data_IF_930153683019
#
_entry.id   IF_930153683019
#
_cell.length_a   1.000
_cell.length_b   1.000
_cell.length_c   1.000
_cell.angle_alpha   90.00
_cell.angle_beta   90.00
_cell.angle_gamma   90.00
#
_symmetry.space_group_name_H-M   'P 1'
#
loop_
_entity.id
_entity.type
_entity.pdbx_description
1 polymer ?
#
# COMPACT_ATOMS: atom_id res chain seq x y z
N UNK A 1 -16.21 -13.26 -7.15
CA UNK A 1 -16.06 -12.68 -8.74
C UNK A 1 -14.70 -12.05 -9.27
N UNK A 2 -13.96 -13.16 -9.81
CA UNK A 2 -12.79 -12.34 -10.56
C UNK A 2 -12.44 -10.75 -11.44
N UNK A 3 -12.58 -9.36 -10.84
CA UNK A 3 -12.42 -9.04 -11.66
C UNK A 3 -10.68 -8.94 -12.71
N UNK A 4 -10.82 -8.96 -13.38
CA UNK A 4 -10.00 -9.13 -14.32
C UNK A 4 -9.58 -7.96 -14.61
N UNK A 5 -8.49 -7.47 -14.79
CA UNK A 5 -7.65 -6.25 -15.02
C UNK A 5 -8.33 -5.20 -14.05
N UNK A 6 -7.12 -3.95 -13.86
CA UNK A 6 -7.29 -2.43 -13.51
C UNK A 6 -8.46 -2.07 -13.97
N UNK A 7 -9.68 -1.30 -13.87
CA UNK A 7 -10.22 -0.18 -14.57
C UNK A 7 -9.03 0.02 -15.45
N UNK A 8 -9.48 -0.08 -16.70
CA UNK A 8 -8.34 0.89 -17.88
C UNK A 8 -9.32 2.54 -17.60
N UNK A 9 -8.82 2.64 -16.58
CA UNK A 9 -10.22 3.88 -16.57
C UNK A 9 -10.05 5.25 -17.43
N UNK A 10 -8.70 5.23 -18.31
CA UNK A 10 -8.08 6.26 -19.08
C UNK A 10 -7.90 5.99 -20.59
N UNK A 11 -8.72 4.29 -20.99
CA UNK A 11 -8.57 3.93 -21.84
C UNK A 11 -9.34 4.36 -22.94
N UNK A 12 -8.66 5.37 -23.94
CA UNK A 12 -10.02 6.19 -24.73
C UNK A 12 -10.57 5.52 -25.93
N UNK A 13 -10.57 4.31 -25.82
CA UNK A 13 -11.43 3.28 -26.73
C UNK A 13 -13.32 2.51 -25.63
N UNK A 14 -12.73 2.92 -24.35
CA UNK A 14 -13.53 2.75 -23.30
C UNK A 14 -14.26 4.05 -22.99
N UNK A 15 -13.38 5.37 -22.43
CA UNK A 15 -14.04 6.54 -22.28
C UNK A 15 -13.49 7.55 -22.81
N UNK A 16 -13.89 8.39 -22.88
CA UNK A 16 -13.55 10.00 -23.54
C UNK A 16 -13.19 10.58 -22.16
N UNK A 17 -11.81 11.64 -22.16
CA UNK A 17 -11.70 12.09 -21.29
C UNK A 17 -12.74 13.03 -20.87
N UNK A 18 -13.30 14.06 -21.20
CA UNK A 18 -14.84 14.80 -21.04
C UNK A 18 -15.58 13.57 -20.18
N UNK A 19 -15.58 12.49 -19.91
CA UNK A 19 -16.39 11.78 -18.96
C UNK A 19 -15.78 11.69 -18.00
N UNK A 20 -14.58 11.83 -17.77
CA UNK A 20 -13.98 11.53 -16.57
C UNK A 20 -14.57 12.20 -15.30
N UNK A 21 -15.07 13.46 -15.05
CA UNK A 21 -15.87 13.86 -13.74
C UNK A 21 -17.27 13.16 -13.85
N UNK A 22 -18.31 12.79 -14.77
CA UNK A 22 -19.57 12.22 -14.71
C UNK A 22 -19.10 10.60 -14.07
N UNK A 23 -18.15 10.06 -14.69
CA UNK A 23 -17.96 8.90 -14.10
C UNK A 23 -17.23 8.42 -13.05
N UNK A 24 -16.61 9.42 -12.72
CA UNK A 24 -15.96 9.56 -11.05
C UNK A 24 -16.89 9.86 -10.11
N UNK A 25 -17.79 10.98 -10.49
CA UNK A 25 -19.19 11.18 -10.04
C UNK A 25 -20.04 10.51 -9.38
N UNK A 26 -20.07 9.74 -10.12
CA UNK A 26 -21.39 8.13 -10.47
C UNK A 26 -20.86 7.32 -9.34
N UNK A 27 -19.19 6.91 -9.35
CA UNK A 27 -19.07 6.08 -8.80
C UNK A 27 -18.83 6.33 -6.97
N UNK A 28 -18.79 7.59 -6.87
CA UNK A 28 -18.84 8.55 -5.87
C UNK A 28 -19.82 8.37 -4.90
N UNK A 29 -21.42 8.80 -5.45
CA UNK A 29 -22.67 8.91 -5.71
C UNK A 29 -22.96 7.40 -4.73
N UNK A 30 -22.71 6.31 -5.68
CA UNK A 30 -23.01 4.94 -5.58
C UNK A 30 -21.99 4.82 -4.70
N UNK A 31 -21.38 5.16 -3.89
CA UNK A 31 -20.29 5.11 -2.99
C UNK A 31 -21.10 5.00 -1.77
N UNK A 32 -21.13 6.51 -1.62
CA UNK A 32 -22.07 7.58 -0.97
C UNK A 32 -23.47 6.84 -0.39
N UNK A 33 -23.95 6.20 -1.28
CA UNK A 33 -25.65 5.63 -1.03
C UNK A 33 -25.55 4.17 -0.08
N UNK A 34 -24.03 3.64 -0.57
CA UNK A 34 -24.23 2.34 -0.06
C UNK A 34 -23.64 2.57 1.43
N UNK A 35 -23.05 3.47 1.54
CA UNK A 35 -22.00 3.74 3.05
C UNK A 35 -23.17 4.21 3.69
N UNK A 36 -24.67 4.78 3.38
CA UNK A 36 -25.31 5.56 4.29
C UNK A 36 -24.71 6.58 4.30
N UNK A 37 -24.11 7.61 3.90
CA UNK A 37 -23.64 8.90 4.20
C UNK A 37 -23.63 10.07 3.18
N UNK A 38 -23.72 11.33 2.99
CA UNK A 38 -23.21 12.03 2.50
C UNK A 38 -22.51 12.40 1.67
N UNK A 39 -21.19 12.31 2.53
CA UNK A 39 -19.78 12.70 1.96
C UNK A 39 -18.76 12.05 2.96
N UNK A 40 -17.82 11.71 1.98
CA UNK A 40 -16.62 11.00 2.92
C UNK A 40 -15.23 11.71 3.01
N UNK A 41 -14.51 11.72 4.40
CA UNK A 41 -13.75 12.05 5.03
C UNK A 41 -12.63 12.34 3.89
N UNK A 42 -12.59 10.93 3.26
CA UNK A 42 -11.19 10.58 2.12
C UNK A 42 -11.71 9.76 1.40
N UNK A 43 -11.60 10.60 0.02
CA UNK A 43 -11.93 9.74 -0.85
C UNK A 43 -10.65 9.55 -1.82
N UNK A 44 -10.47 8.44 -2.50
CA UNK A 44 -9.22 7.56 -2.75
C UNK A 44 -9.36 7.60 -4.56
N UNK A 45 -8.66 8.00 -5.51
CA UNK A 45 -8.54 7.33 -6.56
C UNK A 45 -7.78 5.66 -6.24
N UNK A 46 -8.71 4.91 -6.77
CA UNK A 46 -8.34 3.65 -6.61
C UNK A 46 -7.78 2.62 -8.01
N UNK A 47 -6.45 2.03 -8.01
CA UNK A 47 -6.09 1.66 -8.67
C UNK A 47 -5.69 2.02 -10.16
N UNK A 48 -5.63 3.33 -10.18
CA UNK A 48 -5.56 4.04 -11.62
C UNK A 48 -4.71 3.20 -12.43
N UNK A 49 -5.16 2.74 -13.68
CA UNK A 49 -3.85 2.68 -14.64
C UNK A 49 -3.17 3.98 -15.21
N UNK A 50 -2.19 3.78 -16.44
CA UNK A 50 -1.03 4.10 -16.60
C UNK A 50 -0.96 5.90 -16.68
N UNK A 51 -1.92 6.09 -17.17
CA UNK A 51 -2.06 7.84 -17.34
C UNK A 51 -3.20 8.39 -16.10
N UNK A 52 -4.10 7.13 -15.89
CA UNK A 52 -4.49 8.05 -14.94
C UNK A 52 -3.81 8.49 -13.32
N UNK A 53 -2.52 7.84 -13.21
CA UNK A 53 -1.69 8.27 -12.05
C UNK A 53 -1.64 9.81 -12.17
N UNK A 54 -1.38 10.44 -13.49
CA UNK A 54 -0.54 11.95 -13.83
C UNK A 54 -1.53 12.60 -15.04
N UNK A 55 -2.63 12.43 -14.89
CA UNK A 55 -3.95 12.84 -16.09
C UNK A 55 -4.52 13.47 -15.14
N UNK A 56 -4.27 15.03 -16.04
CA UNK A 56 -5.00 16.13 -15.38
C UNK A 56 -6.27 16.16 -15.27
N UNK A 57 -6.66 15.57 -16.41
CA UNK A 57 -8.39 15.72 -16.49
C UNK A 57 -8.96 14.62 -15.26
N UNK A 58 -8.51 13.79 -15.12
CA UNK A 58 -8.73 12.63 -14.00
C UNK A 58 -8.62 13.57 -12.45
N UNK A 59 -7.63 14.37 -12.32
CA UNK A 59 -7.36 15.22 -11.14
C UNK A 59 -8.27 16.42 -10.96
N UNK A 60 -8.46 16.96 -11.88
CA UNK A 60 -9.50 17.93 -12.19
C UNK A 60 -10.84 17.11 -11.89
N UNK A 61 -11.39 16.31 -12.28
CA UNK A 61 -12.33 15.66 -11.96
C UNK A 61 -12.43 15.37 -10.26
N UNK A 62 -11.27 15.00 -9.86
CA UNK A 62 -11.77 14.46 -8.10
C UNK A 62 -11.58 16.03 -7.98
N UNK A 63 -10.81 17.14 -7.87
CA UNK A 63 -11.04 18.34 -7.13
C UNK A 63 -12.60 18.75 -7.21
N UNK A 64 -12.76 18.67 -8.40
CA UNK A 64 -14.82 18.92 -8.54
C UNK A 64 -15.62 18.31 -7.48
N UNK A 65 -15.13 16.82 -6.96
CA UNK A 65 -15.70 16.37 -6.16
C UNK A 65 -15.32 16.97 -4.69
N UNK A 66 -14.84 17.19 -4.64
CA UNK A 66 -14.24 18.23 -3.30
C UNK A 66 -15.08 18.96 -3.12
N UNK A 67 -14.74 20.16 -4.35
CA UNK A 67 -15.65 21.18 -4.53
C UNK A 67 -16.80 21.57 -4.16
N UNK A 68 -17.56 19.71 -4.49
CA UNK A 68 -18.96 19.84 -4.61
C UNK A 68 -19.23 19.16 -2.76
N UNK A 69 -18.49 19.24 -2.44
CA UNK A 69 -18.64 18.58 -1.17
C UNK A 69 -19.04 16.98 -0.23
N UNK A 70 -18.44 16.40 -1.13
CA UNK A 70 -19.03 14.89 -1.66
C UNK A 70 -17.57 14.05 -1.25
N UNK A 71 -16.26 15.22 -0.54
CA UNK A 71 -15.01 14.52 0.13
C UNK A 71 -14.61 16.08 0.65
N UNK A 72 -14.12 15.76 1.83
CA UNK A 72 -13.01 16.85 2.99
C UNK A 72 -12.10 16.57 1.78
N UNK A 73 -11.04 15.31 1.87
CA UNK A 73 -10.11 14.67 1.21
C UNK A 73 -9.61 14.45 -0.15
N UNK A 74 -8.76 14.42 -0.51
CA UNK A 74 -8.87 13.38 -1.63
C UNK A 74 -7.45 12.54 -1.23
N UNK A 75 -6.95 11.56 -2.13
CA UNK A 75 -6.09 10.87 -1.92
C UNK A 75 -5.72 9.93 -3.17
N UNK A 76 -5.09 9.09 -3.40
CA UNK A 76 -4.07 7.98 -3.97
C UNK A 76 -4.29 6.62 -3.10
N UNK A 77 -5.15 5.74 -3.76
CA UNK A 77 -4.72 4.05 -3.48
C UNK A 77 -4.04 3.29 -4.91
N UNK A 78 -2.80 3.20 -4.79
CA UNK A 78 -1.96 2.76 -6.13
C UNK A 78 -2.33 1.58 -5.85
N UNK A 79 -2.17 0.43 -7.32
CA UNK A 79 -2.34 -0.85 -7.28
C UNK A 79 -1.92 -1.90 -6.48
N UNK A 80 -2.60 -2.95 -6.59
CA UNK A 80 -2.50 -4.01 -5.49
C UNK A 80 -0.93 -4.60 -4.86
N UNK A 81 -0.05 -4.01 -5.47
CA UNK A 81 1.83 -4.51 -4.90
C UNK A 81 2.35 -3.33 -5.16
N UNK A 82 3.96 -3.31 -4.21
CA UNK A 82 4.23 -2.42 -4.31
C UNK A 82 4.73 -1.64 -5.94
N UNK A 83 4.81 -2.28 -7.02
CA UNK A 83 5.32 -2.28 -7.63
C UNK A 83 5.05 -0.55 -8.10
N UNK A 84 4.01 -0.17 -8.22
CA UNK A 84 3.26 1.32 -8.44
C UNK A 84 4.20 2.07 -7.54
N UNK A 85 5.02 2.33 -7.25
CA UNK A 85 5.82 3.24 -5.99
C UNK A 85 6.73 4.45 -7.21
N UNK A 86 6.72 4.33 -8.13
CA UNK A 86 7.48 5.20 -9.03
C UNK A 86 5.98 6.07 -9.43
N UNK A 87 5.03 5.59 -10.22
CA UNK A 87 3.97 6.04 -10.61
C UNK A 87 3.25 6.94 -9.31
N UNK A 88 3.37 6.46 -8.24
CA UNK A 88 2.86 7.04 -7.18
C UNK A 88 3.32 8.13 -6.45
N UNK A 89 4.76 8.34 -6.36
CA UNK A 89 5.49 9.93 -6.39
C UNK A 89 5.58 10.57 -7.52
N UNK A 90 5.59 10.20 -8.82
CA UNK A 90 5.40 10.99 -10.09
C UNK A 90 4.37 12.01 -9.48
N UNK A 91 3.17 11.32 -8.62
CA UNK A 91 2.12 12.07 -8.96
C UNK A 91 1.89 12.69 -7.50
N UNK A 92 2.11 12.93 -6.75
CA UNK A 92 3.07 13.45 -5.83
C UNK A 92 3.69 14.62 -6.33
N UNK A 93 4.47 14.63 -7.52
CA UNK A 93 5.26 15.69 -8.14
C UNK A 93 4.65 16.64 -8.67
N UNK A 94 3.23 15.82 -9.44
CA UNK A 94 2.36 16.31 -10.33
C UNK A 94 1.24 17.20 -9.87
N UNK A 95 0.52 16.37 -8.75
CA UNK A 95 -1.07 16.48 -8.05
C UNK A 95 -0.32 16.76 -6.60
N UNK A 96 0.79 16.94 -5.85
CA UNK A 96 1.01 17.14 -4.61
C UNK A 96 -0.13 18.10 -3.56
N UNK A 97 0.17 19.18 -4.45
CA UNK A 97 -1.62 20.06 -3.98
C UNK A 97 -2.90 19.22 -3.80
N UNK A 98 -3.13 18.61 -4.62
CA UNK A 98 -4.64 18.56 -4.70
C UNK A 98 -4.53 16.77 -3.92
N UNK A 99 -3.35 16.04 -3.61
CA UNK A 99 -3.46 14.53 -2.89
C UNK A 99 -3.14 14.98 -1.57
N UNK A 100 -4.01 14.75 -0.67
CA UNK A 100 -4.04 14.44 0.99
C UNK A 100 -3.17 13.75 1.46
N UNK A 101 -3.81 12.05 0.93
CA UNK A 101 -3.25 11.41 1.52
C UNK A 101 -2.86 9.97 0.68
N UNK A 102 -2.20 9.14 0.82
CA UNK A 102 -1.84 8.05 0.06
C UNK A 102 -1.72 6.89 0.60
N UNK A 103 -1.62 5.50 0.28
CA UNK A 103 -2.04 4.22 0.71
C UNK A 103 -1.27 3.53 0.34
N UNK A 104 -0.03 2.71 0.58
CA UNK A 104 0.75 2.27 0.62
C UNK A 104 1.41 0.94 1.09
N UNK A 105 1.99 -0.16 0.64
CA UNK A 105 2.34 -1.29 1.86
C UNK A 105 3.40 -0.48 2.22
N UNK A 106 3.90 -0.91 3.37
CA UNK A 106 4.69 -0.68 4.38
C UNK A 106 4.82 -1.39 5.57
N UNK A 107 5.77 -2.40 5.79
CA UNK A 107 6.31 -3.82 7.26
C UNK A 107 7.08 -4.25 7.18
N UNK A 108 7.42 -4.30 8.65
CA UNK A 108 8.83 -4.37 8.76
C UNK A 108 9.32 -5.72 7.80
N UNK A 109 8.64 -6.60 7.30
CA UNK A 109 9.53 -7.71 6.50
C UNK A 109 9.05 -7.38 4.94
N UNK A 110 8.78 -6.01 4.48
CA UNK A 110 8.26 -5.56 3.52
C UNK A 110 8.48 -4.19 3.12
N UNK A 111 10.26 -3.34 3.76
CA UNK A 111 10.37 -2.24 3.86
C UNK A 111 10.37 -1.68 2.09
N UNK A 112 10.97 -2.24 1.24
CA UNK A 112 11.12 -2.14 0.03
C UNK A 112 9.94 -2.39 -1.14
N UNK A 113 9.98 -1.51 -2.40
CA UNK A 113 10.13 -0.08 -2.17
C UNK A 113 9.23 0.81 -1.58
N UNK A 114 8.19 0.20 -0.82
CA UNK A 114 7.13 1.08 -0.05
C UNK A 114 8.23 2.05 0.67
N UNK A 115 9.65 2.31 1.02
CA UNK A 115 10.09 3.14 2.01
C UNK A 115 10.73 4.25 1.24
N UNK A 116 10.80 4.47 -0.15
CA UNK A 116 11.33 5.27 -1.11
C UNK A 116 9.78 6.60 -1.13
N UNK A 117 8.78 5.97 -0.71
CA UNK A 117 7.30 7.01 -0.73
C UNK A 117 7.46 7.77 0.58
N UNK A 118 8.24 8.01 1.65
CA UNK A 118 8.00 8.15 3.00
C UNK A 118 8.44 9.98 2.69
N UNK A 119 10.36 10.09 2.31
CA UNK A 119 10.70 11.42 1.41
C UNK A 119 10.15 11.97 0.54
N UNK A 120 9.13 11.24 -0.03
CA UNK A 120 8.46 11.94 -1.32
C UNK A 120 6.89 12.50 -0.65
N UNK A 121 6.38 11.69 -0.13
CA UNK A 121 5.44 12.22 0.73
C UNK A 121 5.17 13.44 1.70
N UNK A 122 6.43 13.32 2.10
CA UNK A 122 6.88 14.41 3.20
C UNK A 122 7.26 15.73 2.67
N UNK A 123 7.61 15.40 1.03
CA UNK A 123 8.42 16.75 0.50
C UNK A 123 6.53 17.17 0.22
N UNK A 124 6.25 16.73 -0.02
CA UNK A 124 4.81 17.47 -0.65
C UNK A 124 3.76 17.73 0.21
N UNK A 125 3.66 17.11 1.62
CA UNK A 125 3.24 17.10 2.14
C UNK A 125 1.91 16.29 2.58
N UNK A 126 2.00 15.01 1.86
CA UNK A 126 1.06 14.05 1.41
C UNK A 126 1.49 12.98 3.36
N UNK A 127 -0.26 12.83 3.77
CA UNK A 127 -0.03 11.66 4.96
C UNK A 127 0.19 10.48 4.39
N UNK A 128 0.39 9.45 4.95
CA UNK A 128 0.50 8.07 4.57
C UNK A 128 -0.11 7.33 5.77
N UNK A 129 -1.32 6.33 4.58
CA UNK A 129 -1.78 5.04 5.33
C UNK A 129 -1.05 3.71 4.97
N UNK A 130 -1.03 2.96 5.84
CA UNK A 130 0.18 2.18 5.60
C UNK A 130 -1.16 0.50 5.54
N UNK A 131 -1.13 -0.15 4.40
CA UNK A 131 -1.76 -1.24 4.51
C UNK A 131 -1.08 -2.47 4.35
N UNK A 132 -1.24 -4.09 5.10
CA UNK A 132 -0.29 -4.90 5.15
C UNK A 132 0.21 -5.31 6.31
N UNK A 133 0.20 -4.21 6.92
CA UNK A 133 0.98 -3.80 8.68
C UNK A 133 1.83 -5.33 9.05
N UNK A 134 0.47 -6.43 8.81
CA UNK A 134 0.95 -7.53 9.80
C UNK A 134 1.19 -8.67 8.38
N UNK A 135 2.01 -8.19 7.56
CA UNK A 135 2.59 -9.23 6.86
C UNK A 135 1.56 -10.57 5.82
N UNK A 136 0.10 -10.28 5.71
CA UNK A 136 -0.37 -10.99 5.50
C UNK A 136 -0.63 -12.52 6.73
N UNK A 137 -0.88 -11.47 7.93
CA UNK A 137 -1.06 -12.51 8.97
C UNK A 137 -0.09 -13.14 9.71
N UNK A 138 1.29 -12.68 9.77
CA UNK A 138 2.08 -13.71 10.18
C UNK A 138 2.95 -12.69 11.18
N UNK A 139 2.89 -11.74 11.44
CA UNK A 139 2.56 -10.65 12.91
C UNK A 139 1.78 -10.75 13.66
N UNK A 140 0.77 -11.60 13.34
CA UNK A 140 -0.60 -11.96 14.25
C UNK A 140 0.16 -12.97 15.17
N UNK A 141 1.24 -13.73 14.83
CA UNK A 141 1.71 -14.86 15.79
C UNK A 141 1.05 -16.26 15.41
N UNK A 142 -0.27 -16.30 15.18
CA UNK A 142 -0.86 -17.49 15.00
C UNK A 142 -0.19 -18.68 13.82
N UNK A 143 0.48 -17.60 12.70
CA UNK A 143 0.94 -18.15 11.60
C UNK A 143 2.40 -19.31 12.29
N UNK A 144 2.74 -20.29 11.93
CA UNK A 144 4.25 -20.88 12.32
C UNK A 144 4.29 -21.50 11.37
N UNK A 145 5.53 -21.30 11.38
CA UNK A 145 6.58 -22.11 10.83
C UNK A 145 5.98 -23.48 10.40
N UNK A 146 5.90 -24.09 8.44
CA UNK A 146 5.38 -25.00 8.08
C UNK A 146 3.75 -24.84 7.97
N UNK A 147 3.54 -23.58 7.90
CA UNK A 147 1.86 -23.23 7.73
C UNK A 147 1.54 -23.85 6.45
N UNK A 148 0.53 -24.53 6.12
CA UNK A 148 -0.11 -24.74 5.01
C UNK A 148 -1.56 -24.16 4.54
N UNK A 149 -1.57 -23.69 3.45
CA UNK A 149 -2.43 -22.39 3.28
C UNK A 149 -3.64 -23.62 2.42
N UNK A 150 -4.75 -23.12 2.75
CA UNK A 150 -6.36 -23.93 2.06
C UNK A 150 -6.38 -23.31 0.69
N UNK A 151 -7.09 -24.64 -0.15
CA UNK A 151 -7.10 -23.66 -1.25
C UNK A 151 -8.41 -22.63 -1.34
N UNK A 152 -7.73 -21.31 -2.28
CA UNK A 152 -7.92 -20.37 -2.41
C UNK A 152 -7.97 -19.58 -1.78
N UNK A 153 -6.88 -19.59 -0.78
CA UNK A 153 -6.37 -18.35 -0.01
C UNK A 153 -4.92 -17.31 -0.79
N UNK A 154 -5.11 -16.63 -1.33
CA UNK A 154 -4.38 -15.85 -1.92
C UNK A 154 -3.00 -15.70 -1.65
N UNK A 155 -3.11 -15.85 -0.23
CA UNK A 155 -1.37 -15.88 0.23
C UNK A 155 -0.81 -17.27 -0.74
N UNK A 156 -1.50 -18.10 -0.87
CA UNK A 156 -0.43 -19.40 -1.76
C UNK A 156 0.20 -18.79 -3.07
N UNK A 157 -0.19 -18.05 -3.53
CA UNK A 157 0.46 -17.52 -4.51
C UNK A 157 1.89 -16.49 -3.84
N UNK A 158 2.36 -15.91 -2.89
CA UNK A 158 3.46 -15.72 -2.54
C UNK A 158 4.17 -16.40 -2.30
N UNK A 159 5.99 -16.53 -2.76
CA UNK A 159 7.22 -17.14 -3.32
C UNK A 159 7.10 -18.16 -2.19
N UNK A 160 7.54 -18.94 -2.79
CA UNK A 160 7.28 -20.46 -1.70
C UNK A 160 8.28 -20.26 -0.61
N UNK A 161 8.30 -20.69 0.43
CA UNK A 161 8.88 -20.24 1.81
C UNK A 161 9.16 -19.05 2.49
N UNK A 162 8.10 -18.20 2.33
CA UNK A 162 7.89 -16.74 2.35
C UNK A 162 7.73 -16.82 4.19
N UNK A 163 6.78 -17.83 4.69
CA UNK A 163 6.49 -17.74 6.09
C UNK A 163 7.96 -17.97 7.01
N UNK A 164 8.26 -18.96 6.12
CA UNK A 164 9.97 -19.56 7.37
C UNK A 164 11.02 -18.07 7.17
N UNK A 165 11.34 -17.74 5.62
CA UNK A 165 11.69 -16.15 5.84
C UNK A 165 11.69 -15.31 6.74
N UNK A 166 10.30 -15.58 6.69
CA UNK A 166 9.55 -14.18 7.51
C UNK A 166 9.86 -14.22 8.78
N UNK A 167 10.07 -15.51 9.45
CA UNK A 167 10.54 -15.71 10.63
C UNK A 167 11.98 -15.92 10.84
N UNK A 168 12.87 -15.96 9.79
CA UNK A 168 13.87 -16.04 10.11
C UNK A 168 14.39 -14.32 10.57
N UNK A 169 13.77 -13.72 9.80
CA UNK A 169 13.89 -12.45 9.86
C UNK A 169 13.07 -11.20 10.61
N UNK A 170 12.35 -12.05 10.98
CA UNK A 170 11.68 -11.69 12.76
C UNK A 170 12.42 -12.49 14.26
N UNK A 171 12.66 -12.91 13.60
CA UNK A 171 13.79 -13.52 14.98
C UNK A 171 15.43 -12.35 15.14
N UNK A 172 15.37 -11.60 14.16
CA UNK A 172 16.60 -10.54 14.15
C UNK A 172 15.94 -9.34 15.04
N UNK A 173 14.63 -9.35 14.77
CA UNK A 173 13.89 -7.91 15.09
C UNK A 173 13.64 -7.92 16.87
N UNK A 174 13.42 -9.49 17.42
CA UNK A 174 13.46 -9.83 19.06
C UNK A 174 13.79 -8.69 20.09
N UNK A 175 15.30 -8.70 19.66
CA UNK A 175 16.00 -7.62 20.87
C UNK A 175 15.14 -6.09 20.44
N UNK A 176 14.40 -5.68 19.82
CA UNK A 176 13.73 -4.17 19.98
C UNK A 176 12.27 -4.52 20.24
N UNK A 177 11.89 -5.88 19.61
CA UNK A 177 10.13 -6.09 20.14
C UNK A 177 10.23 -6.24 22.17
N UNK A 178 11.21 -6.98 22.21
CA UNK A 178 11.19 -7.86 24.14
C UNK A 178 12.11 -6.21 24.88
N UNK A 179 12.70 -5.18 24.08
CA UNK A 179 13.42 -4.13 24.63
C UNK A 179 11.66 -3.33 25.10
N UNK A 180 11.24 -3.00 24.11
CA UNK A 180 9.95 -2.41 24.26
C UNK A 180 8.65 -2.66 24.88
N UNK A 181 8.87 -4.75 24.83
CA UNK A 181 7.28 -5.17 25.48
C UNK A 181 6.30 -5.24 24.44
N UNK A 182 6.80 -5.33 23.64
CA UNK A 182 5.52 -5.10 22.36
C UNK A 182 5.53 -6.40 22.16
N UNK A 183 4.16 -7.22 21.73
CA UNK A 183 3.46 -7.70 20.63
C UNK A 183 3.95 -7.87 19.03
N UNK A 184 4.03 -8.66 18.87
CA UNK A 184 4.50 -8.81 17.18
C UNK A 184 3.47 -7.68 15.98
N UNK A 185 2.13 -7.95 16.39
CA UNK A 185 1.19 -6.69 15.49
C UNK A 185 1.38 -5.01 16.27
N UNK A 186 1.81 -5.02 17.72
CA UNK A 186 1.96 -3.81 18.36
C UNK A 186 3.22 -3.36 17.36
N UNK A 187 4.24 -4.10 17.33
CA UNK A 187 5.71 -3.85 16.64
C UNK A 187 5.59 -3.73 15.55
N UNK A 188 4.68 -4.28 14.70
CA UNK A 188 4.64 -4.02 13.01
C UNK A 188 3.99 -2.55 12.81
N UNK A 189 2.58 -2.21 14.04
CA UNK A 189 2.24 -1.24 13.61
C UNK A 189 2.89 0.13 14.33
N UNK A 190 3.55 0.30 15.41
CA UNK A 190 4.69 1.11 15.73
C UNK A 190 5.92 1.52 14.94
N UNK A 191 6.24 0.07 14.28
CA UNK A 191 7.64 0.91 13.47
C UNK A 191 7.13 1.38 12.15
N UNK A 192 5.89 1.31 11.84
CA UNK A 192 5.33 1.74 10.84
C UNK A 192 5.16 3.69 10.93
N UNK A 193 4.36 3.90 12.51
CA UNK A 193 3.91 5.38 12.96
C UNK A 193 5.04 5.75 13.31
N UNK A 194 6.29 4.84 13.30
CA UNK A 194 7.39 5.59 14.12
C UNK A 194 8.05 6.65 13.13
N UNK A 195 7.20 6.59 11.91
CA UNK A 195 8.13 6.88 10.21
C UNK A 195 7.25 8.10 9.26
N UNK A 196 7.65 9.05 9.60
CA UNK A 196 6.79 10.27 9.03
C UNK A 196 6.97 10.51 7.72
N UNK A 197 5.74 10.34 6.99
CA UNK A 197 4.62 11.00 7.57
C UNK A 197 3.50 9.70 7.46
N UNK A 198 4.20 8.56 7.81
CA UNK A 198 2.73 7.51 8.06
C UNK A 198 2.04 8.20 9.20
N UNK A 199 0.37 8.47 9.35
CA UNK A 199 -0.45 8.96 10.16
C UNK A 199 -1.49 7.78 10.48
N UNK A 200 -1.47 6.76 9.40
CA UNK A 200 -2.69 5.80 9.59
C UNK A 200 -2.38 4.33 9.15
N UNK A 201 -2.11 2.76 10.12
CA UNK A 201 -2.04 1.66 10.10
C UNK A 201 -3.53 0.78 10.24
N UNK A 202 -3.48 -0.04 8.86
CA UNK A 202 -4.61 -0.94 8.46
C UNK A 202 -3.40 -2.01 8.64
N UNK A 203 -3.83 -3.07 9.60
CA UNK A 203 -3.54 -4.28 9.34
C UNK A 203 -5.14 -5.19 9.12
N UNK A 204 -4.62 -6.40 8.42
CA UNK A 204 -5.41 -7.25 7.49
C UNK A 204 -5.76 -8.07 8.89
N UNK A 205 -7.22 -8.06 9.39
CA UNK A 205 -7.20 -9.36 10.72
C UNK A 205 -7.42 -10.51 9.56
N UNK A 206 -6.73 -11.59 9.80
CA UNK A 206 -7.10 -12.63 9.33
C UNK A 206 -7.65 -13.61 10.61
N UNK A 207 -8.49 -14.89 10.11
CA UNK A 207 -8.68 -15.35 11.12
C UNK A 207 -8.12 -17.07 10.36
N UNK A 208 -7.14 -17.36 10.99
CA UNK A 208 -6.43 -17.99 10.59
C UNK A 208 -7.41 -19.70 10.83
N UNK A 209 -6.87 -20.73 10.33
CA UNK A 209 -7.75 -22.12 10.57
C UNK A 209 -6.71 -22.55 11.57
N UNK A 210 -8.07 -23.92 12.05
CA UNK A 210 -7.17 -24.98 13.21
C UNK A 210 -7.62 -24.07 14.84
N UNK A 211 -7.54 -25.29 15.50
CA UNK A 211 -8.05 -24.61 16.77
C UNK A 211 -7.25 -24.03 17.71
N UNK A 212 -5.58 -23.63 17.02
CA UNK A 212 -4.69 -22.66 17.57
C UNK A 212 -4.95 -21.50 17.50
N UNK A 213 -5.83 -21.03 16.47
CA UNK A 213 -5.86 -19.80 15.58
C UNK A 213 -6.63 -19.06 16.47
N UNK A 214 -5.71 -17.43 16.67
CA UNK A 214 -6.53 -16.68 17.48
C UNK A 214 -7.56 -16.19 16.70
N UNK A 215 -8.65 -15.75 17.67
CA UNK A 215 -10.31 -14.76 16.62
C UNK A 215 -9.84 -13.56 16.77
N UNK A 216 -10.16 -13.29 15.74
CA UNK A 216 -10.10 -12.09 15.03
C UNK A 216 -11.17 -11.00 16.23
N UNK A 217 -11.54 -10.94 17.25
CA UNK A 217 -12.00 -9.97 18.36
C UNK A 217 -10.79 -9.70 19.00
N UNK A 218 -9.95 -10.68 19.04
CA UNK A 218 -8.79 -11.16 20.32
C UNK A 218 -7.59 -9.91 19.71
N UNK A 219 -7.45 -10.54 18.15
CA UNK A 219 -6.81 -9.78 17.41
C UNK A 219 -6.62 -7.76 17.03
N UNK A 220 -8.18 -7.29 17.13
CA UNK A 220 -8.64 -6.09 16.88
C UNK A 220 -8.32 -5.82 18.61
N UNK A 221 -8.73 -6.33 19.90
CA UNK A 221 -8.78 -5.98 21.29
C UNK A 221 -7.10 -5.68 21.35
N UNK A 222 -6.27 -6.35 20.92
CA UNK A 222 -4.66 -6.25 20.84
C UNK A 222 -4.25 -4.39 20.25
N UNK A 223 -5.10 -4.61 19.08
CA UNK A 223 -4.40 -3.73 17.83
C UNK A 223 -5.01 -2.32 18.61
N UNK A 224 -6.66 -2.53 19.24
CA UNK A 224 -7.15 -1.16 19.42
C UNK A 224 -6.13 -0.96 21.28
N UNK A 225 -5.30 -1.44 21.47
CA UNK A 225 -4.83 -1.38 23.01
C UNK A 225 -3.12 -1.16 22.52
N UNK A 226 -2.94 -0.38 21.07
CA UNK A 226 -1.92 0.19 20.88
C UNK A 226 -1.07 0.90 22.03
N UNK A 227 0.31 0.40 22.53
CA UNK A 227 0.65 1.24 23.60
C UNK A 227 1.59 3.01 22.76
N UNK A 228 1.68 3.45 23.77
CA UNK A 228 2.16 4.72 23.02
C UNK A 228 3.75 4.99 23.07
N UNK A 229 4.35 4.38 22.41
CA UNK A 229 5.67 3.75 21.96
C UNK A 229 6.31 4.66 20.52
N UNK A 230 7.26 5.18 19.95
CA UNK A 230 7.96 5.55 19.31
C UNK A 230 9.29 5.03 19.24
N UNK A 231 9.71 4.32 18.12
CA UNK A 231 10.69 3.78 17.72
C UNK A 231 12.23 5.19 17.43
N UNK A 232 13.33 4.67 17.93
CA UNK A 232 14.10 5.73 17.08
C UNK A 232 14.14 5.68 16.19
N UNK A 233 15.05 6.32 15.31
CA UNK A 233 15.19 6.46 14.24
C UNK A 233 16.32 5.68 14.00
N UNK A 234 17.28 5.17 14.72
CA UNK A 234 17.88 3.91 14.42
C UNK A 234 17.47 2.45 14.88
N UNK A 235 16.64 2.73 15.73
CA UNK A 235 15.75 1.20 15.66
C UNK A 235 14.58 0.99 14.19
N UNK A 236 14.36 2.09 13.73
CA UNK A 236 13.68 2.12 12.52
C UNK A 236 14.38 1.26 11.62
N UNK A 237 15.76 1.75 11.42
CA UNK A 237 16.61 1.76 10.38
C UNK A 237 17.53 0.06 11.06
N UNK A 238 17.46 -0.24 12.07
CA UNK A 238 17.56 -1.65 12.31
C UNK A 238 16.78 -2.83 11.84
N UNK A 239 15.32 -2.71 11.69
CA UNK A 239 14.48 -3.15 11.57
C UNK A 239 14.33 -3.52 9.60
N UNK A 240 14.50 -2.20 9.38
CA UNK A 240 14.69 -1.72 7.51
C UNK A 240 15.79 -2.79 7.13
N UNK A 241 16.82 -3.13 7.71
CA UNK A 241 18.04 -4.01 7.19
C UNK A 241 17.64 -5.23 7.76
N UNK A 242 17.04 -5.44 9.23
CA UNK A 242 16.49 -7.21 9.24
C UNK A 242 15.63 -7.54 8.17
N UNK A 243 14.81 -6.68 8.09
CA UNK A 243 13.50 -6.97 6.90
C UNK A 243 13.82 -6.89 5.49
N UNK A 244 14.84 -6.55 4.82
CA UNK A 244 15.49 -6.34 3.48
C UNK A 244 14.61 -7.26 2.52
N UNK A 245 14.09 -6.50 1.22
CA UNK A 245 13.27 -7.51 0.36
C UNK A 245 13.63 -6.55 -0.36
N UNK A 246 14.98 -5.79 -0.56
CA UNK A 246 15.03 -5.84 -1.80
C UNK A 246 14.82 -6.08 -3.42
N UNK A 247 14.44 -5.31 -4.22
CA UNK A 247 14.36 -6.88 -5.37
C UNK A 247 13.57 -7.67 -5.56
N UNK A 248 12.65 -8.27 -4.61
CA UNK A 248 11.41 -8.98 -3.96
C UNK A 248 10.41 -8.90 -5.49
N UNK A 249 10.01 -7.60 -6.15
CA UNK A 249 9.58 -7.27 -7.06
C UNK A 249 9.79 -6.50 -8.22
N UNK A 250 9.26 -6.67 -9.72
CA UNK A 250 10.10 -5.44 -10.40
C UNK A 250 9.03 -4.33 -10.12
N UNK A 251 9.45 -3.19 -10.48
CA UNK A 251 8.66 -1.78 -10.56
C UNK A 251 7.74 -1.99 -11.88
N UNK A 252 6.86 -1.25 -11.77
CA UNK A 252 5.88 -1.55 -12.48
C UNK A 252 6.11 -0.14 -13.39
N UNK A 253 6.28 -0.34 -14.58
CA UNK A 253 6.39 0.61 -15.97
C UNK A 253 7.74 0.32 -15.88
N UNK A 254 8.68 -0.84 -15.45
CA UNK A 254 10.06 -1.28 -15.75
C UNK A 254 9.98 -2.57 -16.40
N UNK A 255 9.22 -3.36 -15.65
CA UNK A 255 9.01 -4.79 -15.76
C UNK A 255 9.30 -5.04 -17.16
N UNK A 256 9.92 -5.67 -17.61
CA UNK A 256 10.38 -6.12 -18.96
C UNK A 256 10.08 -7.90 -18.88
N UNK A 257 10.01 -8.36 -17.16
CA UNK A 257 9.74 -9.62 -17.05
C UNK A 257 8.73 -10.30 -17.16
N UNK A 258 7.91 -9.80 -17.79
CA UNK A 258 6.37 -10.46 -17.70
C UNK A 258 6.18 -10.98 -18.90
N UNK A 259 6.45 -12.54 -18.92
CA UNK A 259 6.52 -13.10 -20.18
C UNK A 259 4.61 -13.69 -20.33
N UNK A 260 3.37 -13.22 -19.91
CA UNK A 260 2.06 -13.52 -19.73
C UNK A 260 1.78 -12.73 -20.88
N UNK A 261 0.13 -12.65 -21.14
CA UNK A 261 -0.65 -12.77 -22.06
C UNK A 261 -1.05 -10.87 -21.40
N UNK A 262 -1.07 -10.29 -22.68
CA UNK A 262 -1.66 -9.17 -22.13
C UNK A 262 -2.07 -8.53 -20.69
N UNK A 263 -1.37 -7.63 -20.02
CA UNK A 263 -1.83 -6.94 -18.69
C UNK A 263 -1.69 -5.88 -18.68
N UNK A 264 -2.83 -4.76 -18.61
CA UNK A 264 -3.86 -3.38 -18.58
C UNK A 264 -3.07 -2.80 -17.51
N UNK A 265 -2.62 -3.86 -16.56
CA UNK A 265 -1.92 -3.25 -15.37
C UNK A 265 -0.35 -3.07 -15.18
N UNK A 266 0.35 -3.08 -16.27
CA UNK A 266 2.14 -2.91 -16.83
C UNK A 266 2.33 -2.42 -18.02
N UNK A 267 3.24 -1.86 -17.94
CA UNK A 267 3.25 -0.44 -19.18
C UNK A 267 4.90 -0.55 -19.43
N UNK A 268 5.17 -0.22 -19.97
CA UNK A 268 6.57 0.16 -19.94
C UNK A 268 7.43 0.91 -19.22
N UNK A 269 8.76 1.08 -18.80
CA UNK A 269 9.52 2.23 -18.52
C UNK A 269 8.72 3.64 -19.08
N UNK A 270 8.89 4.68 -18.37
CA UNK A 270 8.64 6.17 -19.12
C UNK A 270 9.90 7.03 -18.91
N UNK A 271 10.72 7.53 -19.79
CA UNK A 271 11.60 8.46 -18.88
C UNK A 271 11.44 9.58 -18.16
N UNK A 272 10.25 9.92 -17.51
CA UNK A 272 10.33 10.75 -16.13
C UNK A 272 10.36 9.40 -15.24
N UNK A 273 9.72 8.63 -15.21
CA UNK A 273 9.74 7.42 -14.12
C UNK A 273 11.56 6.99 -13.95
N UNK A 274 12.34 6.38 -14.62
CA UNK A 274 13.83 6.52 -15.28
C UNK A 274 14.17 7.54 -14.50
N UNK A 275 14.20 8.99 -14.46
CA UNK A 275 14.60 9.64 -13.98
C UNK A 275 14.48 9.93 -12.41
N UNK A 276 13.43 9.25 -12.05
CA UNK A 276 12.89 9.52 -10.93
C UNK A 276 13.74 8.29 -9.79
N UNK A 277 13.34 6.92 -10.70
CA UNK A 277 14.26 5.84 -10.03
C UNK A 277 15.50 6.36 -9.99
N UNK A 278 16.10 6.71 -10.75
CA UNK A 278 17.83 7.83 -10.27
C UNK A 278 17.86 8.36 -9.34
N UNK A 279 17.17 9.51 -9.64
CA UNK A 279 16.82 10.34 -7.99
C UNK A 279 16.55 9.47 -6.74
N UNK A 280 16.06 8.27 -6.49
CA UNK A 280 15.89 7.93 -5.06
C UNK A 280 16.71 6.56 -5.50
N UNK A 281 17.50 6.35 -6.16
CA UNK A 281 18.46 5.58 -6.20
C UNK A 281 17.84 4.02 -6.74
N UNK A 282 17.06 4.10 -7.38
CA UNK A 282 16.26 2.70 -7.52
C UNK A 282 16.36 2.14 -9.23
N UNK A 283 17.72 2.62 -9.34
CA UNK A 283 18.07 2.24 -11.13
C UNK A 283 18.55 1.12 -11.13
N UNK A 284 18.87 0.67 -10.40
CA UNK A 284 19.31 -0.91 -10.34
C UNK A 284 18.24 -2.43 -9.68
N UNK A 285 17.00 -1.73 -9.69
CA UNK A 285 15.98 -2.52 -9.25
C UNK A 285 14.93 -2.50 -9.71
N UNK A 286 14.45 -1.87 -10.82
CA UNK A 286 13.84 -1.93 -11.60
C UNK A 286 13.98 -3.03 -13.49
#
# INVERSE_FOLDING_TARGET
MKVRGYPRFTDPALRNPAEYRNFLRMACEKSLTSCQTDHFDLLMLHNPDELGYTQDDVWKAMAALKDEGLAERLGMAPGPANGFTLDLIHSFEEFGELIDWAMIILNPLEPWPGQFVLPAAKKHGVDLLTRVVDYGGLFHGDMKRGHEFKPGDHRAYRPAGWVEQGHDKMENMLPIIEKHGLSLLHFASIWNLSQEPVKCVVPTFIQEAGEEARLIEDKIREFGALPEVILSVAEVEEVRVAGDNTGCMPLKGASQRHESSERPDEWPMRSELMELADRYGLGAEW
#
